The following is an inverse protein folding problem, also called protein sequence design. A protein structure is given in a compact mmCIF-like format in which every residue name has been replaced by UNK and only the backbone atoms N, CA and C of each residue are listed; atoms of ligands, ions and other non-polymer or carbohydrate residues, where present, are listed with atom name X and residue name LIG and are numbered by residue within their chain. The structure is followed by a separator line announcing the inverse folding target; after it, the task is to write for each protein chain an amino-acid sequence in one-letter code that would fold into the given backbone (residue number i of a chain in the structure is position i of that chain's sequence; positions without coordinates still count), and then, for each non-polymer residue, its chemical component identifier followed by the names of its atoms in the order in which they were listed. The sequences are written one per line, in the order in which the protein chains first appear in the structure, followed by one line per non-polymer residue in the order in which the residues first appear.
data_IF_305170677821
#
_entry.id   IF_305170677821
#
_cell.length_a   1.000
_cell.length_b   1.000
_cell.length_c   1.000
_cell.angle_alpha   90.00
_cell.angle_beta   90.00
_cell.angle_gamma   90.00
#
_symmetry.space_group_name_H-M   'P 1'
#
loop_
_entity.id
_entity.type
_entity.pdbx_description
1 polymer ?
#
# COMPACT_ATOMS: atom_id res chain seq x y z
N UNK A 1 -8.83 -25.46 -4.76
CA UNK A 1 -8.60 -24.25 -4.62
C UNK A 1 -9.85 -23.35 -5.23
N UNK A 2 -10.51 -22.49 -4.21
CA UNK A 2 -11.76 -21.39 -5.15
C UNK A 2 -10.86 -20.30 -5.47
N UNK A 3 -11.48 -20.36 -6.87
CA UNK A 3 -10.59 -18.63 -7.64
C UNK A 3 -11.42 -17.94 -6.69
N UNK A 4 -10.03 -16.71 -6.71
CA UNK A 4 -10.53 -15.44 -6.01
C UNK A 4 -11.57 -14.44 -6.97
N UNK A 5 -12.73 -13.79 -6.58
CA UNK A 5 -13.36 -13.48 -7.22
C UNK A 5 -12.53 -11.60 -7.65
N UNK A 6 -12.81 -11.80 -8.84
CA UNK A 6 -12.51 -10.31 -9.34
C UNK A 6 -13.51 -8.72 -9.98
N UNK A 7 -13.29 -7.84 -9.60
CA UNK A 7 -14.67 -6.91 -9.69
C UNK A 7 -13.52 -5.65 -9.92
N UNK A 8 -13.72 -5.54 -11.58
CA UNK A 8 -13.50 -3.86 -12.21
C UNK A 8 -14.53 -2.86 -11.03
N UNK A 9 -13.92 -2.36 -10.35
CA UNK A 9 -14.63 -0.88 -9.76
C UNK A 9 -14.55 0.16 -10.36
N UNK A 10 -15.31 1.23 -10.09
CA UNK A 10 -15.50 2.84 -10.39
C UNK A 10 -15.66 3.45 -8.77
N UNK A 11 -14.84 4.18 -8.76
CA UNK A 11 -15.00 5.13 -7.15
C UNK A 11 -15.29 6.56 -7.48
N UNK A 12 -16.38 6.96 -6.91
CA UNK A 12 -16.28 8.58 -7.03
C UNK A 12 -15.73 9.46 -6.34
N UNK A 13 -14.91 10.37 -7.41
CA UNK A 13 -14.15 11.34 -6.03
C UNK A 13 -14.40 12.39 -6.81
N UNK A 14 -14.17 14.03 -6.00
CA UNK A 14 -14.56 15.41 -6.66
C UNK A 14 -14.97 16.05 -7.98
N UNK A 15 -13.43 15.33 -8.64
CA UNK A 15 -13.43 15.59 -10.01
C UNK A 15 -14.13 14.25 -10.92
N UNK A 16 -14.52 13.42 -10.43
CA UNK A 16 -15.02 12.46 -11.20
C UNK A 16 -14.93 10.72 -10.61
N UNK A 17 -14.62 10.03 -11.39
CA UNK A 17 -14.60 8.36 -11.08
C UNK A 17 -13.10 8.23 -11.37
N UNK A 18 -12.47 7.15 -10.48
CA UNK A 18 -11.15 6.31 -10.72
C UNK A 18 -11.27 4.89 -10.87
N UNK A 19 -10.70 4.32 -11.27
CA UNK A 19 -11.07 2.73 -11.46
C UNK A 19 -10.15 1.63 -10.69
N UNK A 20 -10.68 0.44 -10.02
CA UNK A 20 -9.91 0.05 -9.53
C UNK A 20 -10.17 -1.43 -9.84
N UNK A 21 -9.42 -2.39 -9.48
CA UNK A 21 -9.08 -4.49 -9.61
C UNK A 21 -9.53 -4.40 -8.20
N UNK A 22 -10.64 -4.55 -7.67
CA UNK A 22 -11.08 -5.54 -6.17
C UNK A 22 -11.14 -7.32 -6.58
N UNK A 23 -9.92 -7.40 -6.09
CA UNK A 23 -9.50 -8.99 -5.72
C UNK A 23 -9.41 -9.82 -4.46
N UNK A 24 -11.01 -10.71 -4.12
CA UNK A 24 -10.53 -11.23 -2.95
C UNK A 24 -10.88 -13.04 -2.74
N UNK A 25 -10.00 -13.49 -2.01
CA UNK A 25 -10.57 -14.80 -2.23
C UNK A 25 -10.90 -15.39 -0.84
N UNK A 26 -11.69 -16.57 -0.77
CA UNK A 26 -12.76 -16.53 0.15
C UNK A 26 -11.81 -16.71 1.53
N UNK A 27 -13.26 -15.97 2.43
CA UNK A 27 -12.73 -15.91 3.79
C UNK A 27 -11.26 -14.88 4.11
N UNK A 28 -11.18 -13.93 3.56
CA UNK A 28 -10.24 -13.13 3.03
C UNK A 28 -10.36 -12.21 4.62
N UNK A 29 -8.63 -12.22 5.42
CA UNK A 29 -8.16 -12.01 6.29
C UNK A 29 -8.11 -10.26 6.73
N UNK A 30 -8.36 -9.56 5.48
CA UNK A 30 -8.07 -8.36 5.51
C UNK A 30 -8.04 -7.66 3.98
N UNK A 31 -7.86 -6.27 4.27
CA UNK A 31 -7.82 -6.15 2.52
C UNK A 31 -6.46 -5.02 2.90
N UNK A 32 -5.90 -4.89 1.74
CA UNK A 32 -4.60 -4.29 1.26
C UNK A 32 -5.37 -3.57 -0.19
N UNK A 33 -4.72 -1.81 0.49
CA UNK A 33 -4.80 -0.88 -0.95
C UNK A 33 -3.68 -0.55 -1.60
N UNK A 34 -3.65 -0.62 -2.50
CA UNK A 34 -2.14 -0.44 -3.27
C UNK A 34 -2.26 1.35 -4.10
N UNK A 35 -1.08 1.98 -3.74
CA UNK A 35 -0.83 3.49 -3.67
C UNK A 35 0.52 2.99 -5.24
N UNK A 36 0.04 3.23 -6.16
CA UNK A 36 0.90 3.31 -7.24
C UNK A 36 1.87 4.86 -7.31
N UNK A 37 2.88 4.33 -8.26
CA UNK A 37 4.50 5.59 -8.23
C UNK A 37 3.56 6.40 -9.48
N UNK A 38 4.36 7.07 -9.07
CA UNK A 38 4.35 8.20 -10.87
C UNK A 38 4.26 7.32 -11.79
N UNK A 39 3.50 7.82 -12.97
CA UNK A 39 3.76 7.18 -14.33
C UNK A 39 3.33 5.69 -14.18
N UNK A 40 2.64 5.29 -13.05
CA UNK A 40 2.15 3.54 -13.06
C UNK A 40 0.66 4.28 -12.86
N UNK A 41 0.10 2.21 -12.89
CA UNK A 41 -1.31 2.59 -12.73
C UNK A 41 -1.90 0.92 -11.45
N UNK A 42 -3.39 0.85 -12.10
CA UNK A 42 -3.63 -0.55 -11.12
C UNK A 42 -2.83 -1.76 -12.11
N UNK A 43 -2.46 -1.51 -13.46
CA UNK A 43 -2.07 -2.40 -14.21
C UNK A 43 -0.70 -2.35 -14.13
N UNK A 44 -0.07 -2.30 -12.87
CA UNK A 44 1.28 -2.20 -12.71
C UNK A 44 2.25 -3.47 -12.80
N UNK A 45 3.13 -4.17 -13.49
CA UNK A 45 3.03 -5.88 -13.39
C UNK A 45 3.55 -6.02 -11.78
N UNK A 46 4.76 -4.90 -11.14
CA UNK A 46 5.06 -5.01 -10.05
C UNK A 46 4.05 -5.21 -8.81
N UNK A 47 3.50 -4.30 -8.69
CA UNK A 47 2.07 -4.57 -8.00
C UNK A 47 1.28 -5.36 -8.13
N UNK A 48 1.23 -5.71 -9.43
CA UNK A 48 0.12 -7.13 -9.85
C UNK A 48 0.47 -8.30 -9.38
N UNK A 49 2.06 -8.57 -9.43
CA UNK A 49 3.12 -9.73 -8.65
C UNK A 49 2.57 -9.68 -7.18
N UNK A 50 3.24 -8.41 -6.39
CA UNK A 50 2.77 -8.28 -5.26
C UNK A 50 1.49 -8.70 -4.58
N UNK A 51 0.68 -8.42 -4.99
CA UNK A 51 -0.94 -8.39 -5.23
C UNK A 51 -1.57 -10.00 -5.26
N UNK A 52 -0.73 -10.27 -6.45
CA UNK A 52 -1.15 -12.29 -6.27
C UNK A 52 -0.37 -13.00 -5.23
N UNK A 53 0.50 -12.53 -4.58
CA UNK A 53 1.23 -12.91 -3.51
C UNK A 53 0.46 -13.33 -1.92
N UNK A 54 -0.33 -11.77 -1.94
CA UNK A 54 -1.22 -11.33 -1.07
C UNK A 54 -2.69 -12.16 -1.13
N UNK A 55 -3.00 -12.31 -1.94
CA UNK A 55 -4.25 -13.09 -1.89
C UNK A 55 -3.79 -14.71 -1.65
N UNK A 56 -2.41 -15.06 -2.27
CA UNK A 56 -2.24 -16.55 -1.59
C UNK A 56 -2.15 -16.81 -0.22
N UNK A 57 -2.17 -15.03 0.38
CA UNK A 57 -1.87 -15.17 1.94
C UNK A 57 -3.24 -15.14 2.44
N UNK A 58 -4.67 -15.05 1.71
CA UNK A 58 -5.80 -15.00 2.33
C UNK A 58 -5.61 -13.42 2.45
N UNK A 59 -5.83 -12.70 2.04
CA UNK A 59 -5.93 -11.28 1.83
C UNK A 59 -6.46 -10.63 0.40
N UNK A 60 -7.33 -9.61 0.66
CA UNK A 60 -8.06 -8.87 -0.23
C UNK A 60 -7.18 -8.05 -0.86
N UNK A 61 -6.84 -7.54 -1.98
CA UNK A 61 -6.26 -6.50 -2.24
C UNK A 61 -7.38 -5.54 -3.79
N UNK A 62 -6.80 -4.32 -3.47
CA UNK A 62 -7.91 -3.27 -4.21
C UNK A 62 -6.56 -2.60 -4.96
N UNK A 63 -6.20 -2.87 -6.41
CA UNK A 63 -5.36 -1.97 -6.83
C UNK A 63 -6.07 -0.62 -7.62
N UNK A 64 -5.64 1.01 -7.67
CA UNK A 64 -6.18 1.55 -7.76
C UNK A 64 -5.65 2.62 -8.98
N UNK A 65 -5.85 3.43 -10.16
CA UNK A 65 -5.61 4.34 -9.96
C UNK A 65 -5.73 5.38 -9.70
N UNK A 66 -5.20 6.14 -8.92
CA UNK A 66 -4.89 7.39 -8.25
C UNK A 66 -5.57 8.51 -8.84
N UNK A 67 -4.98 8.59 -9.67
CA UNK A 67 -5.88 9.91 -10.59
C UNK A 67 -6.77 9.45 -11.39
N UNK A 68 -7.56 10.68 -11.84
CA UNK A 68 -8.48 10.51 -13.54
C UNK A 68 -7.63 10.39 -14.08
N UNK A 69 -7.92 10.23 -15.98
CA UNK A 69 -7.28 10.16 -16.97
C UNK A 69 -7.15 11.77 -17.47
N UNK A 70 -7.98 12.66 -16.67
CA UNK A 70 -7.80 13.87 -17.11
C UNK A 70 -6.28 14.16 -16.10
N UNK A 71 -6.06 14.56 -15.19
CA UNK A 71 -5.43 14.29 -13.81
C UNK A 71 -4.29 13.59 -14.58
N UNK A 72 -4.12 12.71 -14.67
CA UNK A 72 -2.80 11.84 -15.29
C UNK A 72 -1.85 12.48 -16.79
N UNK A 73 -2.74 13.08 -17.37
CA UNK A 73 -2.51 13.79 -18.48
C UNK A 73 -1.32 15.27 -18.35
N UNK A 74 -1.36 15.49 -16.88
CA UNK A 74 -0.35 16.83 -16.06
C UNK A 74 0.43 16.11 -15.37
N UNK A 75 1.47 15.98 -15.65
CA UNK A 75 2.70 15.88 -15.18
C UNK A 75 3.01 15.93 -13.51
N UNK A 76 2.70 17.51 -13.28
CA UNK A 76 2.56 17.83 -11.97
C UNK A 76 1.68 16.50 -11.08
N UNK A 77 0.62 16.47 -11.87
CA UNK A 77 -0.55 15.87 -10.89
C UNK A 77 -0.04 14.29 -10.26
N UNK A 78 1.42 14.07 -11.35
CA UNK A 78 1.61 12.67 -10.38
C UNK A 78 2.28 12.90 -9.16
N UNK A 79 2.93 13.55 -9.12
CA UNK A 79 3.98 14.23 -7.94
C UNK A 79 2.54 15.44 -6.80
N UNK A 80 1.44 15.06 -7.10
CA UNK A 80 0.99 15.87 -5.92
C UNK A 80 0.43 14.91 -4.83
N UNK A 81 1.60 14.94 -3.61
CA UNK A 81 1.39 13.62 -2.88
C UNK A 81 0.02 14.57 -1.83
N UNK A 82 -0.79 15.62 -1.46
CA UNK A 82 -1.99 16.10 -1.22
C UNK A 82 -3.18 15.11 -1.69
N UNK A 83 -3.15 15.38 -3.26
CA UNK A 83 -3.96 14.98 -4.13
C UNK A 83 -4.20 13.32 -3.68
N UNK A 84 -2.79 11.97 -4.50
CA UNK A 84 -2.32 11.25 -3.92
C UNK A 84 -3.45 10.83 -2.30
N UNK A 85 -2.81 11.77 -1.58
CA UNK A 85 -3.55 11.25 -0.38
C UNK A 85 -4.83 11.14 -0.89
N UNK A 86 -5.79 12.39 -0.87
CA UNK A 86 -6.87 12.91 -1.13
C UNK A 86 -7.70 11.42 -1.55
N UNK A 87 -7.27 10.84 -2.91
CA UNK A 87 -7.17 9.74 -3.90
C UNK A 87 -7.42 8.49 -2.42
N UNK A 88 -6.89 8.29 -1.91
CA UNK A 88 -6.51 7.18 -0.96
C UNK A 88 -7.02 7.16 -0.04
N UNK A 89 -7.80 8.08 0.18
CA UNK A 89 -8.28 8.44 1.93
C UNK A 89 -9.98 7.82 1.29
N UNK A 90 -10.47 8.42 -0.39
CA UNK A 90 -11.29 8.46 -0.69
C UNK A 90 -12.13 7.28 -1.24
N UNK A 91 -10.84 6.25 -1.97
CA UNK A 91 -10.53 4.99 -1.99
C UNK A 91 -11.01 3.82 -1.17
N UNK A 92 -10.70 4.47 0.39
CA UNK A 92 -10.79 3.94 2.10
C UNK A 92 -11.60 4.06 2.19
N UNK A 93 -12.86 5.08 2.01
CA UNK A 93 -13.70 5.22 2.34
C UNK A 93 -15.03 4.96 1.49
N UNK A 94 -14.62 4.65 0.62
CA UNK A 94 -15.19 3.72 -0.38
C UNK A 94 -15.53 1.88 -0.01
N UNK A 95 -14.32 1.61 0.27
CA UNK A 95 -14.01 0.21 0.29
C UNK A 95 -14.72 -0.08 1.84
N UNK A 96 -15.02 1.04 2.81
CA UNK A 96 -15.30 0.86 3.72
C UNK A 96 -17.10 0.51 3.70
N UNK A 97 -17.54 1.29 2.80
CA UNK A 97 -19.40 0.51 2.27
C UNK A 97 -19.36 -0.31 1.67
N UNK A 98 -18.56 -1.03 0.96
CA UNK A 98 -18.84 -2.37 0.04
C UNK A 98 -18.90 -3.40 0.93
N UNK A 99 -20.18 -4.28 0.72
CA UNK A 99 -20.30 -5.57 1.28
C UNK A 99 -19.34 -6.97 1.06
N UNK A 100 -18.45 -6.43 0.33
CA UNK A 100 -17.25 -7.64 0.42
C UNK A 100 -15.80 -7.03 1.30
N UNK A 101 -16.06 -6.10 1.85
CA UNK A 101 -14.71 -5.37 2.66
C UNK A 101 -15.04 -4.54 3.34
N UNK A 102 -16.02 -4.43 3.91
CA UNK A 102 -16.67 -3.24 4.85
C UNK A 102 -16.18 -3.80 6.63
N UNK A 103 -15.97 -4.96 6.32
CA UNK A 103 -15.75 -5.39 8.08
C UNK A 103 -14.44 -5.98 8.12
N UNK A 104 -13.48 -5.84 6.92
CA UNK A 104 -11.72 -6.26 6.48
C UNK A 104 -10.97 -4.99 7.40
N UNK A 105 -10.14 -5.61 8.11
CA UNK A 105 -9.07 -4.45 8.66
C UNK A 105 -8.49 -4.21 7.42
N UNK A 106 -7.52 -2.59 7.41
CA UNK A 106 -7.55 -2.33 6.00
C UNK A 106 -5.93 -2.11 6.25
N UNK A 107 -5.05 -2.23 5.14
CA UNK A 107 -3.57 -1.69 5.32
C UNK A 107 -3.31 -1.12 3.97
N UNK A 108 -2.11 -0.11 4.10
CA UNK A 108 -1.91 0.06 2.57
C UNK A 108 -0.63 -0.85 1.83
N UNK A 109 -0.36 -0.88 0.76
CA UNK A 109 0.67 -1.13 0.19
C UNK A 109 1.19 0.40 -0.37
N UNK A 110 2.11 0.96 -0.75
CA UNK A 110 2.42 2.22 -1.46
C UNK A 110 3.75 1.94 -2.09
N UNK A 111 3.99 2.14 -3.03
CA UNK A 111 5.16 2.45 -4.23
C UNK A 111 5.51 3.61 -4.83
N UNK A 112 6.93 4.11 -4.30
CA UNK A 112 7.64 5.16 -4.91
C UNK A 112 7.10 6.25 -4.12
N UNK A 113 6.17 7.15 -5.07
CA UNK A 113 5.37 8.62 -5.10
C UNK A 113 4.28 8.08 -3.60
N UNK A 114 3.75 6.91 -4.58
CA UNK A 114 2.46 5.99 -3.48
C UNK A 114 2.64 6.39 -2.01
N UNK A 115 4.09 5.74 -1.82
CA UNK A 115 4.21 5.44 -0.54
C UNK A 115 4.09 6.50 0.19
N UNK A 116 4.39 7.74 -0.50
CA UNK A 116 4.00 9.16 0.53
C UNK A 116 2.45 9.54 0.71
N UNK A 117 1.87 8.97 0.01
CA UNK A 117 0.51 8.96 0.00
C UNK A 117 -0.13 7.70 1.01
N UNK A 118 0.73 7.22 0.68
CA UNK A 118 0.25 6.18 1.78
C UNK A 118 0.32 6.55 3.10
N UNK A 119 1.60 6.29 3.68
CA UNK A 119 1.69 6.93 4.73
C UNK A 119 1.14 8.92 5.44
N UNK A 120 0.85 9.33 4.72
CA UNK A 120 0.24 10.62 4.74
C UNK A 120 -1.62 10.62 5.23
N UNK A 121 -2.10 9.03 4.43
CA UNK A 121 -3.35 8.36 4.30
C UNK A 121 -3.43 7.75 6.18
N UNK A 122 -2.18 7.12 6.28
CA UNK A 122 -2.37 6.28 7.39
C UNK A 122 -2.52 7.48 8.84
N UNK A 123 -1.79 8.75 8.39
CA UNK A 123 -1.44 9.57 9.71
C UNK A 123 -2.61 9.84 9.97
N UNK A 124 -3.53 10.59 8.54
CA UNK A 124 -4.86 10.56 8.28
C UNK A 124 -6.11 10.12 9.27
N UNK A 125 -6.04 8.49 8.97
CA UNK A 125 -6.58 7.44 9.35
C UNK A 125 -6.43 7.21 11.12
N UNK A 126 -5.66 7.30 11.32
CA UNK A 126 -5.43 6.42 12.68
C UNK A 126 -5.66 4.90 12.91
N UNK A 127 -6.00 5.02 13.91
CA UNK A 127 -6.57 3.61 14.37
C UNK A 127 -7.01 2.94 13.02
N UNK A 128 -7.64 3.36 12.14
CA UNK A 128 -8.53 3.21 10.46
C UNK A 128 -7.66 1.82 9.81
N UNK A 129 -6.56 2.02 10.01
CA UNK A 129 -5.69 1.40 9.16
C UNK A 129 -4.31 1.13 10.15
N UNK A 130 -4.12 -0.86 10.42
CA UNK A 130 -3.57 -1.69 10.73
C UNK A 130 -2.28 -2.10 10.28
N UNK A 131 -2.02 -1.45 9.18
CA UNK A 131 -0.55 -1.59 8.86
C UNK A 131 -0.22 -0.98 7.10
N UNK A 132 1.03 -0.79 7.07
CA UNK A 132 1.03 0.20 6.36
C UNK A 132 2.90 -0.42 5.98
N UNK A 133 3.03 -0.87 4.12
CA UNK A 133 4.42 -1.40 3.27
C UNK A 133 4.84 -0.40 2.89
N UNK A 134 5.53 0.21 2.70
CA UNK A 134 6.39 1.11 1.60
C UNK A 134 7.75 0.43 0.68
N UNK A 135 7.19 0.31 -0.44
CA UNK A 135 8.35 -0.36 -1.71
C UNK A 135 8.72 0.67 -2.71
N UNK A 136 10.32 0.98 -2.00
CA UNK A 136 10.96 1.64 -2.85
C UNK A 136 10.41 2.88 -2.32
N UNK A 137 9.85 3.30 -1.11
CA UNK A 137 9.18 4.75 -1.51
C UNK A 137 9.86 5.95 -0.75
N UNK A 138 9.58 6.70 -1.30
CA UNK A 138 9.81 8.37 -1.01
C UNK A 138 8.63 8.84 0.22
N UNK A 139 9.36 8.44 1.01
CA UNK A 139 8.42 9.24 2.45
C UNK A 139 9.18 10.38 2.54
N UNK A 140 10.15 11.24 2.03
CA UNK A 140 10.67 12.47 2.10
C UNK A 140 9.65 13.59 1.58
N UNK A 141 8.81 13.00 0.52
CA UNK A 141 7.60 13.77 0.05
C UNK A 141 6.26 13.88 0.74
N UNK A 142 6.71 12.95 1.77
CA UNK A 142 5.51 13.26 2.87
C UNK A 142 5.64 14.31 3.73
N UNK A 143 4.58 15.49 4.04
CA UNK A 143 4.68 16.32 5.15
C UNK A 143 5.47 15.72 6.57
N UNK A 144 6.56 16.39 7.09
CA UNK A 144 6.95 16.19 8.35
C UNK A 144 6.34 15.33 9.42
N UNK A 145 4.89 16.63 9.47
CA UNK A 145 3.87 16.18 10.80
C UNK A 145 2.98 15.15 10.08
N UNK A 146 2.91 14.42 8.78
CA UNK A 146 2.21 13.69 9.02
C UNK A 146 2.90 12.16 9.20
N UNK A 147 4.19 11.92 8.90
CA UNK A 147 5.67 11.07 9.19
C UNK A 147 5.40 10.81 11.06
N UNK A 148 4.86 11.91 11.69
CA UNK A 148 5.44 12.30 13.32
C UNK A 148 3.62 11.44 13.69
N UNK A 149 2.64 11.46 12.81
CA UNK A 149 1.40 10.88 13.23
C UNK A 149 1.30 9.33 12.67
N UNK A 150 1.75 8.83 12.17
CA UNK A 150 2.00 7.05 11.35
C UNK A 150 2.14 6.36 12.90
N UNK A 151 1.05 5.68 12.96
CA UNK A 151 1.13 4.80 14.29
C UNK A 151 0.86 3.73 14.19
N UNK A 152 0.47 3.29 13.05
CA UNK A 152 0.42 1.67 12.38
C UNK A 152 1.92 1.25 12.72
N UNK A 153 2.38 -0.21 12.88
CA UNK A 153 3.31 -1.11 12.03
C UNK A 153 3.22 -0.42 10.72
N UNK A 154 4.77 -0.25 10.13
CA UNK A 154 5.17 0.14 8.96
C UNK A 154 6.23 -0.88 8.66
N UNK A 155 6.18 -1.19 7.33
CA UNK A 155 7.72 -1.32 6.88
C UNK A 155 7.85 -0.96 5.32
N UNK A 156 8.89 -0.65 5.74
CA UNK A 156 10.08 0.18 4.31
C UNK A 156 10.82 -0.84 3.62
N UNK A 157 10.98 -1.40 2.39
CA UNK A 157 11.27 -1.97 1.43
C UNK A 157 12.15 -1.20 0.95
N UNK A 158 13.42 -1.23 0.81
CA UNK A 158 14.42 -0.41 -0.04
C UNK A 158 15.26 -1.62 -0.34
N UNK A 159 15.84 -1.55 -2.11
CA UNK A 159 16.70 -1.84 -2.37
C UNK A 159 18.25 -1.76 -2.42
N UNK A 160 19.14 -2.41 -1.85
CA UNK A 160 20.07 -1.82 -1.30
C UNK A 160 21.29 -1.27 -2.41
N UNK A 161 21.15 -1.15 -3.83
CA UNK A 161 21.47 -0.02 -4.82
C UNK A 161 20.78 0.95 -5.09
N UNK A 162 20.10 1.68 -4.20
CA UNK A 162 19.12 2.41 -4.23
C UNK A 162 19.61 3.46 -2.94
N UNK A 163 20.88 3.71 -3.34
CA UNK A 163 21.17 4.82 -1.89
C UNK A 163 20.80 6.26 -1.89
N UNK A 164 19.87 6.19 -2.77
CA UNK A 164 19.65 8.17 -2.15
C UNK A 164 18.48 7.60 -1.24
N UNK A 165 17.40 6.79 -1.72
CA UNK A 165 16.02 6.45 -1.33
C UNK A 165 16.15 5.43 -0.31
N UNK A 166 17.78 4.68 0.15
CA UNK A 166 17.93 4.36 1.33
C UNK A 166 18.10 5.36 2.39
N UNK A 167 18.61 6.53 1.78
CA UNK A 167 19.25 7.51 3.12
C UNK A 167 18.08 7.96 3.34
N UNK A 168 16.72 8.30 2.06
CA UNK A 168 15.68 9.30 2.81
C UNK A 168 15.20 7.98 3.53
N UNK A 169 14.88 6.77 3.35
CA UNK A 169 13.85 5.76 4.33
C UNK A 169 15.24 6.27 5.68
N UNK A 170 15.94 5.86 5.84
CA UNK A 170 16.68 6.11 7.12
C UNK A 170 16.31 7.25 7.87
N UNK A 171 16.17 8.32 7.46
CA UNK A 171 15.66 9.64 8.37
C UNK A 171 14.34 9.73 8.34
N UNK A 172 13.43 9.12 7.25
CA UNK A 172 12.34 9.43 7.80
C UNK A 172 11.46 8.24 8.95
N UNK A 173 12.67 7.40 8.86
CA UNK A 173 12.18 6.24 10.41
C UNK A 173 12.35 7.23 12.07
N UNK A 174 13.44 7.43 11.43
CA UNK A 174 13.72 8.77 13.34
C UNK A 174 12.75 9.68 13.38
N UNK A 175 11.37 10.04 12.74
CA UNK A 175 10.36 10.71 12.35
C UNK A 175 9.24 10.05 12.89
N UNK A 176 8.98 9.04 12.72
CA UNK A 176 7.99 7.91 12.95
C UNK A 176 7.78 7.04 14.21
N UNK A 177 6.89 7.72 15.15
CA UNK A 177 6.52 7.22 16.32
C UNK A 177 6.21 5.55 16.41
N UNK A 178 5.63 5.34 15.07
CA UNK A 178 4.86 3.88 15.27
C UNK A 178 5.98 3.05 15.01
N UNK A 179 6.29 1.73 15.36
CA UNK A 179 6.67 0.24 15.47
C UNK A 179 6.78 0.14 13.75
N UNK A 180 8.36 0.83 13.41
CA UNK A 180 8.61 0.98 12.27
C UNK A 180 9.75 0.39 11.83
N UNK A 181 9.72 -0.79 10.51
CA UNK A 181 11.44 -1.39 10.07
C UNK A 181 11.32 -1.00 8.89
N UNK A 182 13.32 -0.93 8.78
CA UNK A 182 13.38 -0.93 7.20
C UNK A 182 14.17 -2.03 7.16
N UNK A 183 13.95 -2.56 5.79
CA UNK A 183 13.81 -3.97 5.73
C UNK A 183 15.18 -3.67 4.17
N UNK A 184 16.38 -4.00 4.46
CA UNK A 184 17.17 -3.78 2.56
C UNK A 184 17.09 -4.94 2.00
N UNK A 185 16.56 -4.94 0.34
CA UNK A 185 16.88 -5.80 -0.28
C UNK A 185 17.99 -5.96 -0.61
N UNK A 186 18.84 -6.58 -0.59
CA UNK A 186 20.23 -7.28 -1.37
C UNK A 186 20.15 -7.34 -3.21
N UNK A 187 20.74 -6.49 -3.72
CA UNK A 187 21.13 -6.41 -5.25
C UNK A 187 19.78 -5.87 -5.73
N UNK A 188 19.36 -5.20 -5.39
CA UNK A 188 17.97 -4.69 -5.55
C UNK A 188 18.21 -3.24 -5.82
N UNK A 189 17.82 -2.90 -6.94
CA UNK A 189 17.77 -1.63 -7.15
C UNK A 189 16.18 -0.56 -7.07
N UNK A 190 16.19 0.62 -7.47
CA UNK A 190 14.62 1.10 -7.29
C UNK A 190 13.47 0.55 -7.97
N UNK A 191 13.35 -0.36 -9.12
CA UNK A 191 12.65 -1.07 -9.45
C UNK A 191 12.28 -2.77 -8.80
N UNK A 192 12.99 -3.47 -8.45
CA UNK A 192 13.26 -4.29 -7.89
C UNK A 192 12.62 -5.33 -8.98
N UNK A 193 13.78 -5.07 -10.37
CA UNK A 193 13.83 -5.59 -11.54
C UNK A 193 14.73 -6.71 -11.32
N UNK A 194 15.87 -6.98 -10.03
CA UNK A 194 16.76 -8.06 -10.16
C UNK A 194 16.36 -9.91 -10.10
N UNK A 195 16.43 -10.76 -10.51
CA UNK A 195 16.28 -12.04 -9.97
C UNK A 195 15.86 -11.89 -8.75
N UNK A 196 14.48 -12.33 -8.38
CA UNK A 196 14.60 -12.75 -6.83
C UNK A 196 13.65 -11.21 -5.94
N UNK A 197 14.27 -10.40 -6.53
CA UNK A 197 14.39 -9.37 -5.47
C UNK A 197 13.28 -8.74 -5.52
N UNK A 198 11.94 -8.69 -6.02
CA UNK A 198 10.30 -8.44 -6.12
C UNK A 198 9.43 -9.73 -5.12
N UNK A 199 10.00 -11.31 -5.50
CA UNK A 199 9.96 -12.21 -4.87
C UNK A 199 9.86 -11.65 -3.44
N UNK A 200 11.22 -11.50 -3.08
CA UNK A 200 11.20 -11.24 -1.89
C UNK A 200 10.26 -9.83 -1.04
N UNK A 201 10.49 -8.96 -1.71
CA UNK A 201 9.16 -8.21 -1.05
C UNK A 201 8.35 -8.31 -1.38
N UNK A 202 7.46 -9.17 -2.28
CA UNK A 202 6.03 -9.57 -2.14
C UNK A 202 6.05 -10.33 -0.50
N UNK A 203 6.78 -11.58 -0.53
CA UNK A 203 6.81 -12.30 0.69
C UNK A 203 7.17 -11.46 1.67
N UNK A 204 7.83 -10.41 2.19
CA UNK A 204 8.02 -9.61 3.39
C UNK A 204 6.68 -8.45 3.40
N UNK A 205 6.11 -8.68 2.56
CA UNK A 205 4.90 -7.81 2.40
C UNK A 205 3.74 -8.37 2.84
N UNK A 206 3.62 -9.53 2.32
CA UNK A 206 2.47 -10.66 3.03
C UNK A 206 2.59 -11.18 4.03
N UNK A 207 4.13 -11.71 4.39
CA UNK A 207 3.92 -11.94 6.13
C UNK A 207 3.83 -10.84 7.01
N UNK A 208 4.49 -9.38 6.70
CA UNK A 208 4.16 -8.32 7.50
C UNK A 208 2.46 -8.01 7.43
N UNK A 209 1.31 -8.22 6.39
CA UNK A 209 0.20 -8.01 6.35
C UNK A 209 -0.52 -8.86 7.13
N UNK A 210 -0.27 -10.16 6.75
CA UNK A 210 -0.72 -11.35 7.61
C UNK A 210 -0.56 -11.39 9.09
N UNK A 211 0.87 -10.55 9.58
CA UNK A 211 0.71 -10.59 11.18
C UNK A 211 0.02 -9.35 11.84
N UNK A 212 -0.39 -8.56 10.83
CA UNK A 212 -1.01 -6.81 11.47
C UNK A 212 -2.24 -6.89 10.67
N UNK A 213 -2.49 -7.68 10.04
CA UNK A 213 -3.99 -7.92 9.63
C UNK A 213 -5.14 -8.92 10.06
N UNK A 214 -4.98 -9.11 11.40
CA UNK A 214 -5.82 -10.08 11.69
C UNK A 214 -7.35 -10.16 11.82
N UNK A 215 -8.14 -10.66 11.28
CA UNK A 215 -9.67 -10.34 11.59
C UNK A 215 -9.91 -10.79 13.21
N UNK A 216 -10.17 -10.11 14.19
CA UNK A 216 -11.01 -10.47 15.34
C UNK A 216 -11.54 -11.50 15.25
N UNK A 217 -10.75 -12.54 15.97
CA UNK A 217 -12.09 -13.93 15.91
C UNK A 217 -11.29 -15.09 15.69
N UNK A 218 -9.75 -15.36 15.28
CA UNK A 218 -8.79 -16.51 15.67
C UNK A 218 -8.66 -16.48 16.91
N UNK A 219 -9.16 -17.30 18.10
CA UNK A 219 -8.95 -17.73 19.55
C UNK A 219 -7.33 -18.19 18.97
N UNK A 220 -6.26 -17.50 19.67
CA UNK A 220 -5.08 -17.66 20.20
C UNK A 220 -4.64 -19.15 20.63
N UNK A 221 -4.59 -20.11 19.91
CA UNK A 221 -4.63 -21.68 20.40
C UNK A 221 -3.29 -21.08 21.52
N UNK A 222 -3.95 -20.93 22.79
CA UNK A 222 -2.49 -21.73 23.79
C UNK A 222 -2.15 -22.83 23.94
N UNK A 223 -0.94 -22.94 23.66
CA UNK A 223 -0.34 -24.23 23.93
C UNK A 223 1.18 -23.83 24.15
#
# INVERSE_FOLDING_TARGET
MHAATEQLVRIPVDTGLIEGALEWPPESQGLVLFAHGSGSSRHSPRNNHVARVLRERGLATLLVDLLTPEEDRVYATRFDIPLLTQRLLDVTDWARRQPATALLPMGYFGASTGAAAALSAAASQGAGIRAVVSRGGRPDLAPARDLARVQCPTLLLVGACDEEVLALNRCAVAHMPGPTHLTIVPGATHLFEEPGTLEAVARLAADWFAQHLPTRGAPSGAQ
#
